data_IF_026301965889
#
_entry.id   IF_026301965889
#
_cell.length_a   1.000
_cell.length_b   1.000
_cell.length_c   1.000
_cell.angle_alpha   90.00
_cell.angle_beta   90.00
_cell.angle_gamma   90.00
#
_symmetry.space_group_name_H-M   'P 1'
#
loop_
_entity.id
_entity.type
_entity.pdbx_description
1 polymer ?
#
# COMPACT_ATOMS: atom_id res chain seq x y z
N UNK A 1 -8.71 -12.17 24.67
CA UNK A 1 -9.07 -11.18 25.85
C UNK A 1 -8.32 -9.98 25.60
N UNK A 2 -8.61 -9.30 26.58
CA UNK A 2 -7.74 -7.93 26.15
C UNK A 2 -5.49 -8.81 26.28
N UNK A 3 -5.69 -9.19 27.05
CA UNK A 3 -4.48 -10.00 26.99
C UNK A 3 -3.81 -10.46 25.76
N UNK A 4 -4.25 -10.97 24.79
CA UNK A 4 -4.07 -11.24 23.59
C UNK A 4 -3.67 -10.26 22.65
N UNK A 5 -4.41 -8.94 22.80
CA UNK A 5 -4.39 -8.44 21.79
C UNK A 5 -3.16 -6.98 22.27
N UNK A 6 -3.19 -6.62 23.31
CA UNK A 6 -1.69 -6.75 23.93
C UNK A 6 -0.04 -7.00 23.70
N UNK A 7 -0.20 -8.49 23.75
CA UNK A 7 0.76 -9.97 23.16
C UNK A 7 0.64 -9.25 21.53
N UNK A 8 -0.13 -9.15 20.95
CA UNK A 8 0.49 -9.22 19.23
C UNK A 8 0.69 -7.58 19.21
N UNK A 9 0.20 -6.81 19.45
CA UNK A 9 0.57 -5.54 19.76
C UNK A 9 2.10 -5.43 19.93
N UNK A 10 2.71 -6.63 20.85
CA UNK A 10 4.23 -6.53 21.18
C UNK A 10 5.12 -7.29 20.76
N UNK A 11 4.48 -8.08 19.95
CA UNK A 11 5.28 -8.84 18.99
C UNK A 11 5.08 -8.27 17.38
N UNK A 12 4.31 -7.40 17.08
CA UNK A 12 4.38 -6.57 15.88
C UNK A 12 5.39 -5.68 16.31
N UNK A 13 5.70 -4.78 17.07
CA UNK A 13 6.42 -3.97 17.16
C UNK A 13 8.05 -4.58 17.54
N UNK A 14 7.80 -5.55 18.11
CA UNK A 14 9.12 -6.19 18.21
C UNK A 14 10.01 -6.75 16.57
N UNK A 15 8.74 -7.39 16.05
CA UNK A 15 9.27 -7.86 14.61
C UNK A 15 9.34 -6.36 13.69
N UNK A 16 9.02 -5.53 14.14
CA UNK A 16 9.44 -4.21 13.13
C UNK A 16 10.61 -3.66 13.60
N UNK A 17 10.72 -3.53 14.88
CA UNK A 17 12.02 -3.42 15.53
C UNK A 17 13.29 -3.97 14.83
N UNK A 18 13.09 -5.44 15.03
CA UNK A 18 14.19 -6.39 14.42
C UNK A 18 14.37 -6.29 12.61
N UNK A 19 13.53 -5.84 11.62
CA UNK A 19 13.67 -5.48 10.38
C UNK A 19 14.26 -4.38 10.16
N UNK A 20 14.09 -3.04 11.37
CA UNK A 20 14.49 -1.40 11.51
C UNK A 20 16.17 -1.48 11.67
N UNK A 21 16.77 -2.74 12.76
CA UNK A 21 17.99 -2.90 12.85
C UNK A 21 18.77 -3.47 12.05
N UNK A 22 18.13 -4.83 11.28
CA UNK A 22 18.56 -5.36 10.00
C UNK A 22 19.00 -4.99 9.11
N UNK A 23 18.04 -3.73 8.56
CA UNK A 23 17.87 -3.14 7.57
C UNK A 23 19.02 -2.24 7.52
N UNK A 24 19.33 -1.18 8.93
CA UNK A 24 19.86 -0.33 9.43
C UNK A 24 21.59 -1.43 9.18
N UNK A 25 22.12 -2.10 9.49
CA UNK A 25 23.02 -2.84 9.30
C UNK A 25 23.45 -3.13 7.87
N UNK A 26 22.92 -3.82 7.07
CA UNK A 26 22.64 -3.88 5.97
C UNK A 26 23.02 -3.47 4.21
N UNK A 27 21.62 -2.09 4.42
CA UNK A 27 21.32 -1.81 3.60
C UNK A 27 21.40 0.10 3.98
N UNK A 28 22.35 0.44 4.99
CA UNK A 28 22.36 2.04 5.42
C UNK A 28 21.12 2.57 5.30
N UNK A 29 20.18 1.68 5.74
CA UNK A 29 18.42 2.26 6.07
C UNK A 29 18.04 3.33 6.90
N UNK A 30 18.02 4.34 6.95
CA UNK A 30 17.51 5.08 8.01
C UNK A 30 16.18 5.41 7.83
N UNK A 31 15.57 4.36 9.24
CA UNK A 31 13.91 4.12 9.88
C UNK A 31 13.90 5.53 10.30
N UNK A 32 14.49 6.35 11.03
CA UNK A 32 13.49 7.92 11.41
C UNK A 32 13.12 8.96 10.28
N UNK A 33 14.64 8.56 9.38
CA UNK A 33 14.45 9.92 8.06
C UNK A 33 13.32 9.46 7.38
N UNK A 34 13.26 7.96 7.03
CA UNK A 34 12.02 7.20 6.14
C UNK A 34 10.84 7.90 6.61
N UNK A 35 10.42 7.52 8.40
CA UNK A 35 9.41 7.45 9.27
C UNK A 35 8.88 9.32 9.09
N UNK A 36 9.62 9.71 9.17
CA UNK A 36 9.72 11.53 8.99
C UNK A 36 8.90 12.04 7.69
N UNK A 37 9.47 11.53 6.41
CA UNK A 37 9.08 11.60 4.78
C UNK A 37 8.08 11.18 4.86
N UNK A 38 7.22 9.86 5.25
CA UNK A 38 6.61 9.35 5.60
C UNK A 38 5.01 10.39 5.69
N UNK A 39 5.30 10.67 6.92
CA UNK A 39 4.29 11.48 8.04
C UNK A 39 4.55 12.76 7.07
N UNK A 40 5.37 13.25 6.67
CA UNK A 40 5.65 14.82 5.73
C UNK A 40 4.28 14.36 4.55
N UNK A 41 4.58 13.63 3.80
CA UNK A 41 4.34 13.18 2.26
C UNK A 41 2.45 12.51 2.69
N UNK A 42 2.25 11.95 3.72
CA UNK A 42 0.49 11.85 4.15
C UNK A 42 0.21 13.37 4.26
N UNK A 43 1.08 14.04 5.18
CA UNK A 43 0.57 15.40 5.77
C UNK A 43 -0.11 16.39 4.21
N UNK A 44 1.12 16.52 3.24
CA UNK A 44 0.96 17.36 1.91
C UNK A 44 -0.41 16.45 1.26
N UNK A 45 -0.53 15.21 1.31
CA UNK A 45 -1.73 14.76 0.46
C UNK A 45 -3.35 14.97 1.28
N UNK A 46 -3.13 15.08 1.99
CA UNK A 46 -4.10 14.35 2.81
C UNK A 46 -4.84 15.87 3.96
N UNK A 47 -4.12 16.78 4.20
CA UNK A 47 -3.86 17.92 5.00
C UNK A 47 -4.63 17.49 6.54
N UNK A 48 -4.06 16.07 7.24
CA UNK A 48 -3.95 15.55 8.31
C UNK A 48 -2.57 14.75 8.90
N UNK A 49 -2.34 14.62 9.57
CA UNK A 49 -1.22 14.10 10.37
C UNK A 49 -1.07 12.28 10.75
N UNK A 50 -0.63 11.78 9.99
CA UNK A 50 -0.95 10.62 9.99
C UNK A 50 -0.69 9.64 11.65
N UNK A 51 -1.63 8.71 11.68
CA UNK A 51 -1.53 7.83 12.93
C UNK A 51 -0.25 7.01 12.89
N UNK A 52 0.49 6.90 14.34
CA UNK A 52 1.62 6.02 14.35
C UNK A 52 1.66 4.72 14.10
N UNK A 53 0.54 3.90 13.78
CA UNK A 53 -0.01 2.36 13.11
C UNK A 53 0.17 2.91 12.06
N UNK A 54 -0.03 4.17 10.74
CA UNK A 54 -0.07 3.54 9.22
C UNK A 54 1.16 4.11 9.25
N UNK A 55 2.09 4.91 10.13
CA UNK A 55 3.55 4.67 9.66
C UNK A 55 4.44 3.60 9.60
N UNK A 56 4.06 3.17 11.24
CA UNK A 56 4.61 1.79 11.36
C UNK A 56 4.26 0.39 10.61
N UNK A 57 3.25 0.54 9.84
CA UNK A 57 2.54 -0.23 8.38
C UNK A 57 3.30 -0.35 7.55
N UNK A 58 3.37 1.24 7.08
CA UNK A 58 3.73 1.62 6.00
C UNK A 58 5.52 1.36 5.99
N UNK A 59 6.25 1.32 6.96
CA UNK A 59 7.58 1.21 6.94
C UNK A 59 7.48 -0.17 7.18
N UNK A 60 7.09 -1.06 7.86
CA UNK A 60 6.57 -2.40 7.56
C UNK A 60 6.84 -3.12 5.88
N UNK A 61 5.93 -2.60 4.95
CA UNK A 61 6.01 -2.96 3.97
C UNK A 61 7.14 -2.72 3.27
N UNK A 62 7.77 -1.23 3.46
CA UNK A 62 9.36 -0.90 2.78
C UNK A 62 9.92 -2.08 3.48
N UNK A 63 10.36 -2.65 4.54
CA UNK A 63 11.27 -3.47 5.55
C UNK A 63 10.68 -4.63 4.16
N UNK A 64 9.63 -5.04 3.60
CA UNK A 64 9.43 -6.52 3.24
C UNK A 64 8.66 -7.57 4.02
N UNK A 65 8.33 -6.88 5.02
CA UNK A 65 7.33 -7.36 6.01
C UNK A 65 6.08 -7.89 5.32
N UNK A 66 5.51 -9.04 5.51
CA UNK A 66 4.20 -9.16 5.35
C UNK A 66 3.30 -8.39 6.93
N UNK A 67 2.25 -7.95 6.62
CA UNK A 67 1.29 -6.86 7.67
C UNK A 67 0.08 -7.41 7.45
N UNK A 68 -0.83 -8.05 8.45
CA UNK A 68 -2.08 -8.38 8.69
C UNK A 68 -2.47 -6.96 9.59
N UNK A 69 -3.35 -5.66 9.12
CA UNK A 69 -4.12 -4.83 9.67
C UNK A 69 -5.17 -4.91 10.22
N UNK A 70 -5.65 -4.83 11.20
CA UNK A 70 -7.18 -4.73 12.00
C UNK A 70 -7.54 -3.29 12.08
N UNK A 71 -8.26 -2.55 11.47
CA UNK A 71 -8.61 -1.31 11.50
C UNK A 71 -10.36 -0.86 11.55
N UNK A 72 -11.15 -0.37 11.93
CA UNK A 72 -12.48 0.21 11.81
C UNK A 72 -12.64 0.50 10.07
N UNK A 73 -13.97 1.00 9.93
CA UNK A 73 -14.08 1.56 9.18
C UNK A 73 -14.15 2.82 9.01
N UNK A 74 -13.60 3.66 8.31
CA UNK A 74 -13.09 4.90 7.92
C UNK A 74 -11.66 5.35 8.90
N UNK A 75 -11.00 4.45 9.22
CA UNK A 75 -9.40 4.52 9.93
C UNK A 75 -8.46 5.06 8.76
N UNK A 76 -8.53 4.92 7.81
CA UNK A 76 -8.01 5.32 6.80
C UNK A 76 -6.63 4.52 6.44
N UNK A 77 -7.01 2.55 6.61
CA UNK A 77 -6.53 1.65 6.45
C UNK A 77 -5.96 1.52 5.17
N UNK A 78 -6.64 2.24 3.99
CA UNK A 78 -5.86 2.51 2.83
C UNK A 78 -4.63 3.06 2.44
N UNK A 79 -4.35 3.93 3.54
CA UNK A 79 -2.96 4.87 2.95
C UNK A 79 -1.90 3.69 3.75
N UNK A 80 -1.79 3.13 4.18
CA UNK A 80 -0.28 2.42 4.50
C UNK A 80 0.16 1.91 3.42
N UNK A 81 -0.87 1.37 2.43
CA UNK A 81 -0.34 0.67 1.63
C UNK A 81 0.03 1.75 0.22
N UNK A 82 -0.34 2.85 0.16
CA UNK A 82 -0.06 3.91 -0.96
C UNK A 82 1.27 4.46 -0.29
N UNK A 83 1.41 4.60 0.76
CA UNK A 83 2.57 5.66 1.17
C UNK A 83 3.96 5.36 0.48
N UNK A 84 4.08 3.93 0.25
CA UNK A 84 5.08 3.32 0.23
C UNK A 84 5.52 3.92 -1.78
N UNK A 85 4.65 3.81 -2.24
CA UNK A 85 4.72 4.55 -3.86
C UNK A 85 4.38 6.24 -3.42
N UNK A 86 4.01 7.12 -3.08
CA UNK A 86 4.21 8.20 -2.67
C UNK A 86 5.82 8.08 -2.86
N UNK A 87 6.50 7.78 -1.67
CA UNK A 87 7.77 8.17 -1.38
C UNK A 87 8.69 7.31 -2.41
N UNK A 88 8.08 6.71 -2.94
CA UNK A 88 9.09 5.99 -4.10
C UNK A 88 8.50 5.37 -5.27
N UNK A 89 8.32 6.35 -6.17
CA UNK A 89 7.48 6.78 -7.66
C UNK A 89 7.52 5.65 -8.66
N UNK A 90 9.10 5.08 -8.12
CA UNK A 90 9.15 3.67 -9.77
C UNK A 90 8.62 2.25 -8.57
N UNK A 91 7.97 2.50 -7.22
CA UNK A 91 7.15 1.27 -6.49
C UNK A 91 5.73 1.13 -7.18
N UNK A 92 5.39 0.22 -7.52
CA UNK A 92 4.08 -0.49 -7.84
C UNK A 92 3.24 -1.46 -6.63
N UNK A 93 1.71 -1.07 -6.19
CA UNK A 93 1.09 -1.42 -5.88
C UNK A 93 -0.21 -2.31 -6.57
N UNK A 94 -0.44 -3.36 -6.11
CA UNK A 94 -1.23 -4.07 -6.82
C UNK A 94 -2.21 -4.09 -5.39
N UNK A 95 -3.79 -3.88 -5.82
CA UNK A 95 -4.69 -4.14 -4.48
C UNK A 95 -5.83 -4.87 -5.35
N UNK A 96 -5.50 -6.13 -4.69
CA UNK A 96 -6.99 -7.14 -4.85
C UNK A 96 -7.99 -6.41 -3.77
N UNK A 97 -8.92 -6.45 -4.79
CA UNK A 97 -10.65 -6.42 -3.47
C UNK A 97 -11.71 -6.80 -5.01
N UNK A 98 -12.79 -6.89 -3.75
CA UNK A 98 -14.07 -8.17 -4.41
C UNK A 98 -15.05 -7.23 -5.21
N UNK A 99 -14.69 -5.97 -4.89
CA UNK A 99 -15.65 -4.81 -5.13
C UNK A 99 -15.52 -4.18 -6.31
N UNK A 100 -16.19 -4.00 -7.23
CA UNK A 100 -15.59 -2.59 -9.10
C UNK A 100 -15.88 -1.49 -8.17
N UNK A 101 -17.01 -0.96 -7.64
CA UNK A 101 -16.93 -0.08 -7.08
C UNK A 101 -16.55 0.47 -6.62
N UNK A 102 -15.73 -0.22 -5.48
CA UNK A 102 -14.82 -0.11 -4.61
C UNK A 102 -13.10 0.14 -5.21
N UNK A 103 -12.89 -0.37 -6.03
CA UNK A 103 -11.75 -0.38 -7.28
C UNK A 103 -11.87 1.06 -8.00
N UNK A 104 -12.78 1.51 -8.04
CA UNK A 104 -12.83 2.96 -8.73
C UNK A 104 -12.74 3.85 -8.14
N UNK A 105 -13.58 3.99 -7.12
CA UNK A 105 -13.42 4.84 -5.76
C UNK A 105 -12.23 5.17 -5.39
N UNK A 106 -11.01 3.75 -5.37
CA UNK A 106 -10.15 4.08 -4.71
C UNK A 106 -9.15 4.68 -5.78
N UNK A 107 -9.61 3.91 -7.37
CA UNK A 107 -8.30 4.64 -8.31
C UNK A 107 -8.56 6.33 -8.31
N UNK A 108 -10.15 6.38 -8.09
CA UNK A 108 -10.23 8.09 -8.09
C UNK A 108 -9.16 8.82 -7.55
N UNK A 109 -9.63 8.11 -6.17
CA UNK A 109 -8.94 9.08 -5.05
C UNK A 109 -7.13 8.58 -5.15
N UNK A 110 -6.56 7.36 -5.67
CA UNK A 110 -5.53 7.52 -6.06
C UNK A 110 -4.75 8.89 -7.16
N UNK A 111 -5.88 8.62 -8.03
CA UNK A 111 -5.22 9.61 -9.08
C UNK A 111 -5.80 11.31 -8.40
N UNK A 112 -6.54 12.00 -7.09
CA UNK A 112 -6.80 12.88 -7.10
C UNK A 112 -5.21 12.98 -5.65
N UNK A 113 -4.60 12.18 -5.48
CA UNK A 113 -3.59 12.48 -4.82
C UNK A 113 -1.94 12.39 -5.74
N UNK A 114 -2.46 12.38 -7.41
CA UNK A 114 -1.29 12.69 -8.05
C UNK A 114 -0.80 11.01 -8.78
N UNK A 115 -1.90 9.99 -8.33
CA UNK A 115 -0.76 8.71 -8.37
C UNK A 115 -1.36 8.22 -9.94
N UNK A 116 -0.84 7.91 -10.72
CA UNK A 116 -0.89 6.79 -11.72
C UNK A 116 -1.92 6.15 -11.25
N UNK A 117 -2.80 5.64 -11.30
CA UNK A 117 -3.81 4.41 -10.74
C UNK A 117 -5.21 3.94 -11.46
N UNK A 118 -4.96 2.49 -11.76
CA UNK A 118 -5.77 2.10 -12.60
C UNK A 118 -6.92 1.23 -11.86
N UNK A 119 -8.36 1.02 -12.66
CA UNK A 119 -8.66 -0.10 -11.95
C UNK A 119 -9.02 -0.96 -13.27
N UNK A 120 -8.65 -1.88 -12.64
CA UNK A 120 -8.69 -3.31 -13.43
C UNK A 120 -9.98 -4.62 -13.67
N UNK A 121 -10.74 -4.70 -14.04
CA UNK A 121 -11.60 -5.39 -13.96
C UNK A 121 -12.13 -6.39 -15.19
N UNK A 122 -13.31 -6.58 -15.23
CA UNK A 122 -14.09 -7.41 -16.50
C UNK A 122 -14.47 -5.87 -17.51
N UNK A 123 -15.21 -5.18 -16.69
CA UNK A 123 -15.34 -3.92 -17.72
C UNK A 123 -14.85 -2.91 -17.55
N UNK A 124 -13.52 -2.57 -17.39
CA UNK A 124 -12.46 -1.92 -17.72
C UNK A 124 -11.36 -2.47 -18.67
N UNK A 125 -11.09 -3.61 -18.38
CA UNK A 125 -9.56 -4.58 -19.23
C UNK A 125 -9.98 -4.52 -20.82
N UNK A 126 -9.46 -3.73 -21.17
CA UNK A 126 -8.85 -3.69 -22.54
C UNK A 126 -7.67 -4.04 -23.16
N UNK A 127 -6.90 -4.25 -24.43
CA UNK A 127 -5.48 -4.32 -25.14
C UNK A 127 -4.91 -2.95 -24.75
N UNK A 128 -5.48 -1.82 -24.96
CA UNK A 128 -5.09 -0.88 -24.70
C UNK A 128 -4.83 -0.79 -23.33
N UNK A 129 -5.51 -0.88 -22.14
CA UNK A 129 -5.57 -1.02 -20.96
C UNK A 129 -3.92 -1.44 -20.94
N UNK A 130 -4.39 -3.21 -21.26
CA UNK A 130 -3.06 -4.06 -21.55
C UNK A 130 -2.01 -4.11 -21.50
N UNK A 131 -1.69 -3.14 -22.87
CA UNK A 131 -0.56 -2.19 -23.30
C UNK A 131 0.21 -0.99 -22.53
N UNK A 132 -0.82 -0.68 -21.86
CA UNK A 132 -0.28 0.53 -21.12
C UNK A 132 0.11 0.06 -19.37
N UNK A 133 -0.88 -1.05 -19.19
CA UNK A 133 0.14 -1.53 -17.62
C UNK A 133 1.53 -2.15 -18.08
N UNK A 134 1.48 -2.90 -19.34
CA UNK A 134 2.93 -3.22 -19.68
C UNK A 134 4.07 -2.10 -19.72
N UNK A 135 3.80 -0.83 -19.77
CA UNK A 135 4.72 0.09 -19.78
C UNK A 135 4.83 0.61 -18.69
N UNK A 136 4.42 -0.51 -17.47
CA UNK A 136 4.73 0.22 -16.05
C UNK A 136 4.96 1.33 -15.43
N UNK A 137 3.88 2.30 -16.16
CA UNK A 137 4.17 3.98 -15.86
C UNK A 137 2.52 4.01 -14.52
N UNK A 138 2.10 2.92 -14.16
CA UNK A 138 1.38 2.64 -13.11
C UNK A 138 1.94 2.79 -11.87
N UNK A 139 1.75 3.97 -11.03
CA UNK A 139 1.62 3.52 -9.45
C UNK A 139 0.99 2.43 -8.38
N UNK A 140 -0.35 2.69 -8.94
CA UNK A 140 -1.07 1.02 -8.44
C UNK A 140 -2.38 0.41 -9.34
N UNK A 141 -2.18 -0.23 -8.92
CA UNK A 141 -3.69 -1.39 -10.09
C UNK A 141 -4.23 -2.19 -8.76
N UNK A 142 -5.71 -1.55 -9.07
CA UNK A 142 -6.70 -2.43 -8.43
C UNK A 142 -7.91 -2.98 -9.09
N UNK A 143 -7.60 -4.47 -8.53
CA UNK A 143 -8.50 -5.39 -9.24
C UNK A 143 -8.89 -6.33 -8.63
N UNK A 144 -9.39 -7.47 -9.01
CA UNK A 144 -10.77 -8.67 -8.56
C UNK A 144 -9.99 -10.13 -8.62
N UNK A 145 -9.76 -10.42 -7.80
CA UNK A 145 -9.43 -12.07 -7.75
C UNK A 145 -9.79 -12.69 -8.39
N UNK A 146 -11.03 -12.50 -9.28
CA UNK A 146 -11.58 -13.37 -10.50
C UNK A 146 -10.45 -12.67 -11.89
N UNK A 147 -10.02 -11.32 -11.78
CA UNK A 147 -9.26 -11.04 -12.72
C UNK A 147 -7.65 -11.85 -12.83
N UNK A 148 -6.84 -12.05 -11.88
CA UNK A 148 -6.14 -12.83 -10.96
C UNK A 148 -6.32 -14.41 -12.02
N UNK A 149 -7.54 -14.99 -11.78
CA UNK A 149 -7.31 -16.27 -11.92
C UNK A 149 -8.15 -16.42 -13.32
N UNK A 150 -9.05 -15.67 -13.81
CA UNK A 150 -10.09 -16.26 -14.89
C UNK A 150 -9.39 -15.58 -16.36
N UNK A 151 -8.18 -14.68 -16.25
CA UNK A 151 -8.18 -13.88 -17.64
C UNK A 151 -6.60 -13.83 -17.49
N UNK A 152 -6.73 -14.51 -18.49
CA UNK A 152 -5.15 -15.82 -18.96
C UNK A 152 -4.07 -13.91 -18.87
N UNK A 153 -4.67 -13.33 -19.78
CA UNK A 153 -3.63 -12.44 -20.48
C UNK A 153 -3.75 -11.26 -19.32
N UNK A 154 -4.06 -10.98 -18.25
CA UNK A 154 -4.01 -10.00 -17.08
C UNK A 154 -2.70 -11.18 -15.99
N UNK A 155 -2.75 -12.32 -15.91
CA UNK A 155 -1.91 -13.51 -15.36
C UNK A 155 -0.60 -13.14 -15.54
N UNK A 156 -0.36 -13.00 -17.04
CA UNK A 156 1.17 -13.28 -17.40
C UNK A 156 2.16 -11.65 -17.03
#
# INVERSE_FOLDING_TARGET
SEHDHAKRAADSQQLLQEAREKTRKQRDYDSEKTRQKLASLFEEQTGKQAHKWQIDVSEALILGLDSVVIAGTGAGKTMPFMMPVMLHREKFVLVISPLKVLQEDQASRFQAMGLKAAAVNGDTYSRELQKDLYTQTHHAVLTSPEMCFEHPDFRK
#
